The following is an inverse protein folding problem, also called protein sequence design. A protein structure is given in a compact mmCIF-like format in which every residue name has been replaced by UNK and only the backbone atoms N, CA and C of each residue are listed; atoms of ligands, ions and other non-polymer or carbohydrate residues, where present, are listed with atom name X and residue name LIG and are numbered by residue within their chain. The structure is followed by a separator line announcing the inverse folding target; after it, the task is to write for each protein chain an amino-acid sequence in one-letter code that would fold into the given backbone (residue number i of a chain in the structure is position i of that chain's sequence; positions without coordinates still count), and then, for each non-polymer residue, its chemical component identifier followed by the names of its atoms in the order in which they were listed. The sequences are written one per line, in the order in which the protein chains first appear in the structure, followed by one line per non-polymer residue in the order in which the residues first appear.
data_IF_516003573732
#
_entry.id   IF_516003573732
#
_cell.length_a   1.000
_cell.length_b   1.000
_cell.length_c   1.000
_cell.angle_alpha   90.00
_cell.angle_beta   90.00
_cell.angle_gamma   90.00
#
_symmetry.space_group_name_H-M   'P 1'
#
loop_
_entity.id
_entity.type
_entity.pdbx_description
1 polymer ?
#
# COMPACT_ATOMS: atom_id res chain seq x y z
N UNK A 1 29.89 24.46 -60.33
CA UNK A 1 30.15 23.98 -58.97
C UNK A 1 28.68 22.58 -58.14
N UNK A 2 29.60 21.26 -58.64
CA UNK A 2 28.49 20.62 -57.46
C UNK A 2 29.17 20.35 -55.99
N UNK A 3 28.68 20.69 -54.80
CA UNK A 3 28.68 19.95 -54.08
C UNK A 3 28.02 19.58 -53.06
N UNK A 4 27.76 18.36 -52.64
CA UNK A 4 26.47 17.46 -52.04
C UNK A 4 26.99 18.16 -50.56
N UNK A 5 25.68 17.91 -49.83
CA UNK A 5 25.39 17.85 -48.74
C UNK A 5 26.29 16.62 -47.75
N UNK A 6 26.26 16.53 -46.96
CA UNK A 6 26.49 15.99 -45.40
C UNK A 6 25.60 16.38 -44.32
N UNK A 7 24.52 15.98 -44.32
CA UNK A 7 23.57 15.57 -43.02
C UNK A 7 23.80 14.46 -43.13
N UNK A 8 25.15 14.26 -41.52
CA UNK A 8 24.63 13.23 -40.74
C UNK A 8 25.51 13.88 -39.58
N UNK A 9 24.36 13.13 -38.58
CA UNK A 9 24.87 12.54 -36.85
C UNK A 9 24.75 13.93 -36.19
N UNK A 10 23.97 14.64 -35.81
CA UNK A 10 23.55 14.93 -34.19
C UNK A 10 22.15 13.24 -33.76
N UNK A 11 23.01 12.31 -33.22
CA UNK A 11 22.23 10.72 -33.13
C UNK A 11 21.88 11.02 -31.42
N UNK A 12 21.11 10.76 -31.01
CA UNK A 12 20.79 10.38 -29.93
C UNK A 12 20.58 11.83 -28.97
N UNK A 13 19.06 12.60 -28.49
CA UNK A 13 18.64 12.41 -27.55
C UNK A 13 19.19 12.00 -26.15
N UNK A 14 19.50 12.09 -25.73
CA UNK A 14 19.63 12.13 -24.31
C UNK A 14 18.89 11.16 -23.28
N UNK A 15 18.46 10.17 -24.28
CA UNK A 15 17.34 9.18 -23.19
C UNK A 15 17.61 8.64 -22.51
N UNK A 16 16.87 8.61 -21.33
CA UNK A 16 17.03 7.66 -20.15
C UNK A 16 17.43 6.06 -21.18
N UNK A 17 17.87 5.10 -20.24
CA UNK A 17 18.14 3.58 -20.58
C UNK A 17 16.99 3.04 -21.07
N UNK A 18 16.07 3.30 -22.05
CA UNK A 18 14.61 2.93 -22.46
C UNK A 18 13.86 2.78 -21.61
N UNK A 19 13.34 2.76 -20.28
CA UNK A 19 12.86 1.89 -19.10
C UNK A 19 11.74 2.93 -18.75
N UNK A 20 11.74 4.61 -19.47
CA UNK A 20 10.99 5.52 -18.66
C UNK A 20 9.74 4.96 -18.77
N UNK A 21 8.95 4.62 -20.05
CA UNK A 21 7.95 3.98 -20.17
C UNK A 21 7.07 3.20 -19.47
N UNK A 22 8.04 2.05 -18.96
CA UNK A 22 7.82 0.68 -17.91
C UNK A 22 8.09 1.09 -16.59
N UNK A 23 8.70 2.52 -16.07
CA UNK A 23 8.44 3.06 -14.43
C UNK A 23 7.10 3.81 -14.64
N UNK A 24 6.61 4.02 -15.63
CA UNK A 24 5.35 5.53 -15.76
C UNK A 24 4.42 3.89 -15.89
N UNK A 25 4.00 3.08 -16.11
CA UNK A 25 3.13 2.11 -15.80
C UNK A 25 3.76 1.55 -14.73
N UNK A 26 4.63 0.78 -14.19
CA UNK A 26 4.80 0.89 -13.01
C UNK A 26 3.92 1.14 -11.78
N UNK A 27 4.63 2.52 -11.87
CA UNK A 27 3.80 3.63 -10.95
C UNK A 27 2.31 3.90 -11.02
N UNK A 28 1.51 3.73 -12.48
CA UNK A 28 -0.04 3.26 -12.79
C UNK A 28 -0.42 2.37 -12.38
N UNK A 29 0.45 1.00 -11.76
CA UNK A 29 -0.21 0.14 -11.53
C UNK A 29 0.12 0.21 -9.89
N UNK A 30 1.12 0.75 -9.40
CA UNK A 30 1.05 0.89 -7.46
C UNK A 30 0.22 1.70 -7.37
N UNK A 31 -0.25 2.67 -8.06
CA UNK A 31 -1.24 4.04 -7.44
C UNK A 31 -2.46 3.34 -7.29
N UNK A 32 -2.82 2.70 -8.53
CA UNK A 32 -4.38 2.02 -8.79
C UNK A 32 -4.32 1.40 -7.71
N UNK A 33 -4.08 0.32 -7.22
CA UNK A 33 -3.35 -0.92 -6.40
C UNK A 33 -4.02 -0.08 -5.27
N UNK A 34 -2.87 0.27 -4.77
CA UNK A 34 -3.02 1.94 -3.72
C UNK A 34 -4.79 2.19 -3.25
N UNK A 35 -5.41 2.67 -4.61
CA UNK A 35 -6.71 3.49 -4.59
C UNK A 35 -7.71 2.61 -4.25
N UNK A 36 -7.57 1.41 -4.96
CA UNK A 36 -8.33 -0.03 -4.40
C UNK A 36 -8.03 -0.34 -3.36
N UNK A 37 -7.09 -0.39 -2.39
CA UNK A 37 -7.32 -0.72 -0.81
C UNK A 37 -7.75 0.14 -0.56
N UNK A 38 -7.65 1.65 -0.21
CA UNK A 38 -8.35 2.67 0.45
C UNK A 38 -9.96 2.71 -0.07
N UNK A 39 -10.37 1.99 -1.31
CA UNK A 39 -11.83 1.59 -1.44
C UNK A 39 -12.51 0.73 -0.19
N UNK A 40 -11.63 -0.59 -0.34
CA UNK A 40 -11.87 -1.70 0.28
C UNK A 40 -11.83 -1.39 2.15
N UNK A 41 -11.02 -0.50 2.34
CA UNK A 41 -10.89 -0.28 3.90
C UNK A 41 -11.61 0.80 4.07
N UNK A 42 -12.31 1.48 3.30
CA UNK A 42 -13.63 2.29 3.71
C UNK A 42 -14.69 1.69 3.49
N UNK A 43 -14.89 0.49 2.29
CA UNK A 43 -16.07 -0.50 2.60
C UNK A 43 -15.76 -1.66 4.09
N UNK A 44 -15.05 -1.41 4.26
CA UNK A 44 -14.50 -2.86 5.50
C UNK A 44 -15.18 -2.02 6.76
N UNK A 45 -15.42 -0.70 6.84
CA UNK A 45 -15.29 -0.11 8.36
C UNK A 45 -16.88 -0.42 8.90
N UNK A 46 -16.55 -1.12 10.04
CA UNK A 46 -18.03 -1.17 11.01
C UNK A 46 -18.47 -0.34 12.39
N UNK A 47 -19.15 0.66 12.40
CA UNK A 47 -19.41 1.31 13.61
C UNK A 47 -19.56 0.65 14.86
N UNK A 48 -19.07 0.54 16.15
CA UNK A 48 -18.79 -0.14 17.16
C UNK A 48 -20.59 0.05 17.99
N UNK A 49 -21.18 -1.37 18.41
CA UNK A 49 -22.50 -0.66 19.28
C UNK A 49 -22.23 -0.14 20.58
N UNK A 50 -23.53 0.65 20.69
CA UNK A 50 -22.93 1.42 21.83
C UNK A 50 -22.63 0.64 23.10
N UNK A 51 -21.12 1.10 23.76
CA UNK A 51 -21.00 0.80 24.99
C UNK A 51 -19.89 -0.98 24.85
N UNK A 52 -19.42 -0.77 23.26
CA UNK A 52 -18.75 -1.90 22.69
C UNK A 52 -17.87 -1.61 22.61
N UNK A 53 -17.36 0.10 22.31
CA UNK A 53 -15.73 0.81 21.27
C UNK A 53 -14.98 -0.02 21.73
N UNK A 54 -14.46 -0.17 23.16
CA UNK A 54 -13.64 -0.97 23.79
C UNK A 54 -12.85 -1.98 23.30
N UNK A 55 -13.99 -2.64 22.90
CA UNK A 55 -13.54 -4.13 22.39
C UNK A 55 -12.52 -4.51 21.07
N UNK A 56 -11.55 -5.08 21.79
CA UNK A 56 -10.59 -5.59 20.37
C UNK A 56 -10.48 -5.09 18.72
N UNK A 57 -11.47 -5.74 18.46
CA UNK A 57 -11.75 -5.68 17.05
C UNK A 57 -12.14 -4.39 16.79
N UNK A 58 -13.03 -3.48 17.37
CA UNK A 58 -13.41 -2.25 17.12
C UNK A 58 -12.40 -1.52 17.17
N UNK A 59 -11.77 -1.36 18.45
CA UNK A 59 -10.49 -0.57 18.43
C UNK A 59 -9.34 -0.20 17.83
N UNK A 60 -9.36 -2.10 16.95
CA UNK A 60 -8.45 -2.25 15.43
C UNK A 60 -9.16 -1.12 14.71
N UNK A 61 -10.17 -1.80 14.23
CA UNK A 61 -10.77 -0.83 13.40
C UNK A 61 -10.43 0.97 12.86
N UNK A 62 -10.98 1.14 14.57
CA UNK A 62 -10.37 2.75 14.81
C UNK A 62 -9.76 3.08 14.21
N UNK A 63 -8.25 2.59 14.75
CA UNK A 63 -6.84 2.57 14.86
C UNK A 63 -6.30 2.88 13.53
N UNK A 64 -6.81 1.80 12.61
CA UNK A 64 -6.63 1.41 11.19
C UNK A 64 -7.04 2.68 10.22
N UNK A 65 -8.53 3.02 10.85
CA UNK A 65 -8.83 4.40 10.08
C UNK A 65 -8.23 5.34 10.56
N UNK A 66 -7.88 5.72 11.52
CA UNK A 66 -6.43 6.74 12.09
C UNK A 66 -5.65 6.64 10.93
N UNK A 67 -4.67 5.39 11.21
CA UNK A 67 -3.74 5.35 10.24
C UNK A 67 -4.30 5.25 8.65
N UNK A 68 -4.92 5.23 8.05
CA UNK A 68 -5.19 5.29 6.47
C UNK A 68 -5.51 7.24 6.47
N UNK A 69 -6.34 7.55 7.02
CA UNK A 69 -6.03 9.08 7.27
C UNK A 69 -4.84 9.59 7.09
N UNK A 70 -4.27 9.28 8.07
CA UNK A 70 -2.54 9.54 8.02
C UNK A 70 -2.08 9.55 6.81
N UNK A 71 -2.37 8.22 6.11
CA UNK A 71 -1.44 7.60 5.25
C UNK A 71 -2.13 8.96 3.63
N UNK A 72 -3.25 9.05 3.77
CA UNK A 72 -4.08 9.61 2.64
C UNK A 72 -3.60 11.51 2.88
N UNK A 73 -3.44 11.75 4.14
CA UNK A 73 -2.76 12.89 4.55
C UNK A 73 -1.65 13.98 3.75
N UNK A 74 -0.73 12.39 3.83
CA UNK A 74 0.36 12.37 3.93
C UNK A 74 0.85 13.31 2.66
N UNK A 75 1.39 14.00 2.39
CA UNK A 75 2.11 15.06 0.91
C UNK A 75 3.01 13.24 0.04
N UNK A 76 2.52 13.36 -1.03
CA UNK A 76 3.70 12.96 -1.79
C UNK A 76 5.18 14.14 -1.48
N UNK A 77 6.17 13.11 -1.45
CA UNK A 77 7.46 13.69 -1.64
C UNK A 77 7.88 13.75 -2.51
N UNK A 78 7.33 15.08 -3.91
CA UNK A 78 7.94 14.99 -4.94
C UNK A 78 9.06 16.92 -4.46
N UNK A 79 9.47 16.19 -3.67
CA UNK A 79 10.06 17.33 -3.95
C UNK A 79 10.79 18.04 -5.10
N UNK A 80 10.37 19.04 -5.42
CA UNK A 80 10.36 19.64 -6.87
C UNK A 80 11.85 19.99 -6.98
N UNK A 81 12.57 19.14 -7.92
CA UNK A 81 13.84 19.27 -8.93
C UNK A 81 13.46 20.04 -9.64
N UNK A 82 13.05 21.26 -9.90
CA UNK A 82 13.90 21.71 -11.11
C UNK A 82 14.56 21.81 -12.31
N UNK A 83 14.24 20.79 -13.22
CA UNK A 83 15.31 21.16 -13.87
C UNK A 83 14.82 21.72 -15.45
N UNK A 84 15.28 22.65 -15.38
CA UNK A 84 15.18 23.95 -16.61
C UNK A 84 15.85 23.11 -17.94
N UNK A 85 16.14 21.83 -18.25
CA UNK A 85 16.81 21.44 -18.89
C UNK A 85 16.33 19.82 -20.48
N UNK A 86 15.59 19.73 -19.32
CA UNK A 86 14.86 18.01 -20.19
C UNK A 86 16.06 17.15 -20.33
N UNK A 87 16.46 16.86 -19.48
CA UNK A 87 17.05 15.53 -19.56
C UNK A 87 16.65 14.19 -18.85
N UNK A 88 16.87 13.13 -19.90
CA UNK A 88 16.39 12.11 -19.58
C UNK A 88 16.71 10.97 -18.58
N UNK A 89 17.93 11.46 -17.89
CA UNK A 89 18.49 10.35 -17.18
C UNK A 89 17.55 11.72 -15.57
N UNK A 90 17.38 12.57 -15.14
CA UNK A 90 16.42 13.12 -14.20
C UNK A 90 15.34 12.99 -14.55
N UNK A 91 14.51 12.47 -15.25
CA UNK A 91 13.33 11.85 -15.36
C UNK A 91 13.37 9.86 -14.74
N UNK A 92 14.14 9.37 -15.06
CA UNK A 92 14.36 8.18 -14.81
C UNK A 92 14.82 8.20 -12.98
N UNK A 93 15.40 9.39 -12.27
CA UNK A 93 15.74 9.60 -11.25
C UNK A 93 14.08 9.94 -10.33
N UNK A 94 13.93 10.91 -10.87
CA UNK A 94 11.99 10.78 -10.88
C UNK A 94 11.27 10.11 -10.99
N UNK A 95 11.21 9.08 -11.64
CA UNK A 95 10.03 8.19 -12.19
C UNK A 95 10.60 6.72 -10.36
N UNK A 96 12.16 6.62 -10.28
CA UNK A 96 12.53 5.50 -9.71
C UNK A 96 11.44 6.21 -8.28
N UNK A 97 12.29 7.71 -7.57
CA UNK A 97 11.56 8.29 -6.23
C UNK A 97 10.11 8.10 -6.38
N UNK A 98 9.38 8.46 -7.44
CA UNK A 98 7.85 7.73 -7.42
C UNK A 98 7.46 6.21 -7.14
N UNK A 99 8.47 5.13 -7.53
CA UNK A 99 8.18 4.06 -7.62
C UNK A 99 8.36 3.70 -6.07
N UNK A 100 9.27 4.29 -5.59
CA UNK A 100 9.55 4.25 -4.07
C UNK A 100 8.55 4.36 -2.89
N UNK A 101 7.98 5.44 -3.24
CA UNK A 101 6.89 6.21 -2.61
C UNK A 101 5.65 5.65 -2.91
N UNK A 102 5.17 5.04 -3.96
CA UNK A 102 3.97 4.53 -4.34
C UNK A 102 3.79 2.95 -3.76
N UNK A 103 5.72 2.29 -4.09
CA UNK A 103 5.26 1.34 -3.26
C UNK A 103 5.32 0.97 -1.60
N UNK A 104 5.87 2.21 -1.17
CA UNK A 104 5.46 1.92 0.31
C UNK A 104 4.13 2.33 1.04
N UNK A 105 3.34 3.10 0.34
CA UNK A 105 2.00 3.61 0.04
C UNK A 105 1.18 2.78 0.01
N UNK A 106 1.49 1.41 -1.02
CA UNK A 106 1.33 0.21 -1.27
C UNK A 106 1.26 -0.70 -0.01
N UNK A 107 1.82 -0.96 0.02
CA UNK A 107 2.30 -1.78 1.51
C UNK A 107 2.04 -1.34 2.70
N UNK A 108 2.14 -0.53 2.82
CA UNK A 108 1.03 0.37 4.45
C UNK A 108 -0.29 -0.16 4.37
N UNK A 109 -0.97 0.67 3.26
CA UNK A 109 -2.15 0.47 2.58
C UNK A 109 -2.74 -1.25 2.86
N UNK A 110 -1.76 -2.02 2.49
CA UNK A 110 -1.63 -3.29 2.64
C UNK A 110 -2.29 -3.94 3.85
N UNK A 111 -1.33 -3.62 4.19
CA UNK A 111 -1.10 -3.67 5.69
C UNK A 111 -2.56 -3.25 6.83
N UNK A 112 -2.48 -2.24 6.44
CA UNK A 112 -4.11 -1.61 7.51
C UNK A 112 -5.14 -2.45 7.04
N UNK A 113 -5.29 -2.86 5.25
CA UNK A 113 -6.19 -3.59 4.68
C UNK A 113 -6.58 -5.25 5.51
N UNK A 114 -5.28 -5.90 5.42
CA UNK A 114 -5.17 -7.20 6.11
C UNK A 114 -5.81 -7.18 7.89
N UNK A 115 -5.66 -6.00 8.64
CA UNK A 115 -6.17 -5.57 9.17
C UNK A 115 -7.20 -5.37 10.03
N UNK A 116 -8.07 -4.57 9.12
CA UNK A 116 -9.09 -4.11 8.70
C UNK A 116 -9.92 -5.24 8.64
N UNK A 117 -9.53 -6.62 7.58
CA UNK A 117 -10.38 -7.73 7.50
C UNK A 117 -10.29 -8.36 8.19
N UNK A 118 -9.51 -8.43 9.09
CA UNK A 118 -9.48 -8.90 10.55
C UNK A 118 -10.33 -9.13 11.66
N UNK A 119 -10.11 -7.87 11.59
CA UNK A 119 -11.31 -7.27 12.79
C UNK A 119 -12.75 -7.03 12.46
N UNK A 120 -12.73 -7.26 11.03
CA UNK A 120 -13.88 -6.96 10.35
C UNK A 120 -14.75 -8.27 10.21
N UNK A 121 -13.71 -9.75 10.29
CA UNK A 121 -13.85 -11.03 10.55
C UNK A 121 -14.33 -11.12 12.12
N UNK A 122 -13.63 -10.85 13.04
CA UNK A 122 -14.33 -10.35 14.34
C UNK A 122 -15.34 -9.96 15.06
N UNK A 123 -16.17 -8.89 14.07
CA UNK A 123 -17.30 -8.31 14.23
C UNK A 123 -18.44 -8.53 14.22
N UNK A 124 -18.09 -9.34 12.77
CA UNK A 124 -19.10 -10.46 12.06
C UNK A 124 -19.23 -11.63 13.36
N UNK A 125 -18.26 -12.25 13.56
CA UNK A 125 -18.27 -13.42 14.53
C UNK A 125 -18.57 -13.04 15.91
N UNK A 126 -18.39 -11.85 16.29
CA UNK A 126 -19.10 -11.42 17.40
C UNK A 126 -20.41 -11.15 17.64
N UNK A 127 -20.93 -10.63 16.45
CA UNK A 127 -22.42 -10.54 16.16
C UNK A 127 -23.18 -11.50 16.33
N UNK A 128 -22.69 -12.39 15.19
CA UNK A 128 -23.65 -14.27 15.34
C UNK A 128 -23.54 -14.74 16.87
N UNK A 129 -22.50 -14.52 17.66
CA UNK A 129 -22.28 -15.42 18.80
C UNK A 129 -22.94 -14.93 19.83
N UNK A 130 -23.25 -12.98 20.03
CA UNK A 130 -24.11 -12.35 20.73
C UNK A 130 -25.71 -12.32 20.28
N UNK A 131 -26.18 -12.33 18.97
CA UNK A 131 -27.11 -12.12 18.28
C UNK A 131 -28.10 -11.62 19.34
N UNK A 132 -28.03 -10.32 19.19
CA UNK A 132 -28.37 -8.78 20.12
C UNK A 132 -28.40 -8.94 21.47
N UNK A 133 -27.88 -10.05 22.17
CA UNK A 133 -27.82 -10.09 23.65
C UNK A 133 -26.64 -9.77 24.16
N UNK A 134 -26.66 -8.82 25.32
CA UNK A 134 -25.44 -8.86 26.07
C UNK A 134 -24.34 -9.98 26.25
N UNK A 135 -23.29 -9.53 26.22
CA UNK A 135 -22.39 -10.95 26.45
C UNK A 135 -22.74 -11.55 27.98
N UNK A 136 -22.56 -13.24 28.40
CA UNK A 136 -22.82 -13.54 29.29
C UNK A 136 -22.40 -14.96 29.53
N UNK A 137 -22.25 -15.85 30.50
CA UNK A 137 -21.62 -17.02 30.81
C UNK A 137 -21.50 -18.18 29.51
N UNK A 138 -22.76 -17.92 28.88
CA UNK A 138 -22.90 -18.89 27.67
C UNK A 138 -21.80 -18.66 26.75
N UNK A 139 -21.71 -17.21 26.22
CA UNK A 139 -20.98 -16.54 25.06
C UNK A 139 -19.42 -17.02 25.72
N UNK A 140 -19.23 -16.77 26.47
CA UNK A 140 -17.71 -16.40 27.34
C UNK A 140 -16.37 -17.20 26.63
N UNK A 141 -16.83 -18.67 26.10
CA UNK A 141 -15.71 -19.48 25.97
C UNK A 141 -15.82 -19.07 23.73
N UNK A 142 -17.13 -18.97 23.47
CA UNK A 142 -16.84 -18.41 22.01
C UNK A 142 -16.02 -17.15 21.97
N UNK A 143 -16.36 -16.35 22.33
CA UNK A 143 -15.98 -14.66 22.64
C UNK A 143 -14.55 -14.68 22.93
N UNK A 144 -13.97 -15.90 23.52
CA UNK A 144 -12.41 -15.78 23.92
C UNK A 144 -11.98 -16.69 22.43
N UNK A 145 -12.41 -17.35 22.23
CA UNK A 145 -12.10 -18.16 20.66
C UNK A 145 -12.12 -17.19 19.96
N UNK A 146 -13.21 -15.96 19.26
CA UNK A 146 -13.04 -15.10 18.18
C UNK A 146 -11.79 -14.22 18.64
N UNK A 147 -11.45 -13.89 19.75
CA UNK A 147 -10.28 -12.92 19.74
C UNK A 147 -9.17 -13.82 19.92
N UNK A 148 -8.91 -15.12 20.46
CA UNK A 148 -7.69 -15.50 19.92
C UNK A 148 -7.31 -15.67 18.52
N UNK A 149 -8.52 -16.00 17.70
CA UNK A 149 -8.70 -16.20 16.06
C UNK A 149 -7.88 -14.71 15.66
N UNK A 150 -8.29 -13.90 15.88
CA UNK A 150 -7.88 -12.16 15.67
C UNK A 150 -6.60 -11.99 15.94
N UNK A 151 -6.13 -12.28 17.12
CA UNK A 151 -4.67 -12.19 17.75
C UNK A 151 -3.54 -13.21 16.82
N UNK A 152 -4.11 -14.47 16.27
CA UNK A 152 -3.51 -15.29 15.55
C UNK A 152 -3.34 -14.33 14.16
N UNK A 153 -4.12 -14.49 13.36
CA UNK A 153 -3.74 -13.60 11.97
C UNK A 153 -3.24 -12.56 12.31
N UNK A 154 -3.58 -10.92 12.84
CA UNK A 154 -2.59 -10.17 13.53
C UNK A 154 -1.04 -10.79 13.22
N UNK A 155 -0.91 -12.01 14.23
CA UNK A 155 0.48 -12.04 14.07
C UNK A 155 1.02 -12.72 13.26
N UNK A 156 0.19 -12.81 12.13
CA UNK A 156 0.97 -13.94 10.74
C UNK A 156 1.30 -12.52 9.82
N UNK A 157 0.66 -11.48 10.25
CA UNK A 157 0.64 -9.91 9.34
C UNK A 157 1.89 -9.06 9.63
N UNK A 158 2.93 -10.11 9.30
CA UNK A 158 4.98 -10.40 8.76
C UNK A 158 5.05 -8.74 7.97
N UNK A 159 5.80 -8.06 8.38
CA UNK A 159 6.20 -7.41 7.21
C UNK A 159 7.07 -7.84 5.96
N UNK A 160 7.79 -9.10 6.08
CA UNK A 160 7.78 -10.28 5.13
C UNK A 160 6.82 -11.10 4.47
N UNK A 161 5.67 -11.23 5.20
CA UNK A 161 4.57 -12.16 4.63
C UNK A 161 3.56 -10.96 3.50
N UNK A 162 3.97 -9.60 4.09
CA UNK A 162 2.84 -8.90 3.02
C UNK A 162 4.03 -8.56 2.03
N UNK A 163 5.18 -7.93 2.30
CA UNK A 163 6.18 -7.97 0.79
C UNK A 163 5.70 -9.31 -0.09
N UNK A 164 5.45 -10.56 0.62
CA UNK A 164 5.63 -12.06 -0.15
C UNK A 164 4.67 -11.97 -0.87
N UNK A 165 3.70 -11.64 -0.65
CA UNK A 165 1.98 -11.76 -0.79
C UNK A 165 2.05 -10.11 -2.08
N UNK A 166 2.14 -9.30 -2.00
CA UNK A 166 2.17 -8.38 -3.20
C UNK A 166 2.76 -8.63 -3.99
N UNK A 167 4.40 -8.88 -3.62
CA UNK A 167 5.04 -9.75 -5.31
C UNK A 167 4.67 -10.76 -5.59
N UNK A 168 4.49 -11.58 -5.13
CA UNK A 168 3.38 -12.58 -5.58
C UNK A 168 2.06 -12.53 -6.78
N UNK A 169 1.70 -11.97 -5.71
CA UNK A 169 0.18 -10.58 -7.05
C UNK A 169 0.95 -10.30 -8.24
N UNK A 170 1.97 -9.66 -8.10
CA UNK A 170 2.59 -8.64 -9.21
C UNK A 170 3.16 -9.61 -10.04
N UNK A 171 3.75 -10.29 -9.69
CA UNK A 171 4.38 -11.70 -10.78
C UNK A 171 3.13 -12.37 -11.16
N UNK A 172 2.29 -12.55 -10.58
CA UNK A 172 1.06 -13.24 -11.46
C UNK A 172 0.31 -12.25 -12.22
N UNK A 173 0.79 -11.04 -12.14
CA UNK A 173 -0.42 -9.97 -13.15
C UNK A 173 0.94 -9.44 -14.18
N UNK A 174 2.41 -10.34 -14.56
CA UNK A 174 2.98 -10.02 -15.36
C UNK A 174 3.47 -8.46 -15.35
N UNK A 175 3.20 -8.06 -13.84
CA UNK A 175 4.12 -6.47 -13.84
C UNK A 175 5.88 -6.17 -14.42
N UNK A 176 6.15 -5.09 -14.77
CA UNK A 176 7.42 -5.27 -14.50
C UNK A 176 7.61 -4.79 -13.20
N UNK A 177 9.32 -5.47 -12.52
CA UNK A 177 9.44 -5.34 -10.73
C UNK A 177 11.15 -4.95 -11.36
N UNK A 178 11.85 -4.71 -12.14
CA UNK A 178 13.03 -4.55 -12.35
C UNK A 178 13.66 -3.83 -11.05
N UNK A 179 12.60 -2.69 -10.85
CA UNK A 179 13.51 -1.72 -9.97
C UNK A 179 12.20 -1.22 -8.75
N UNK A 180 11.43 -2.38 -8.54
CA UNK A 180 10.85 -2.31 -7.06
C UNK A 180 11.46 -2.59 -6.34
N UNK A 181 11.68 -1.51 -4.91
CA UNK A 181 11.97 -1.46 -3.63
C UNK A 181 12.28 -2.88 -2.96
N UNK A 182 13.08 -3.05 -2.56
CA UNK A 182 13.50 -3.98 -1.10
C UNK A 182 12.61 -3.47 -0.19
N UNK A 183 12.59 -4.49 0.87
CA UNK A 183 11.29 -4.33 1.87
C UNK A 183 12.19 -3.49 2.82
N UNK A 184 13.47 -3.67 3.05
CA UNK A 184 14.49 -2.68 4.02
C UNK A 184 14.46 -1.37 3.40
N UNK A 185 14.26 -1.12 2.54
CA UNK A 185 13.86 0.47 1.49
C UNK A 185 12.32 0.98 2.00
N UNK A 186 11.85 0.38 1.59
CA UNK A 186 9.87 0.59 2.03
C UNK A 186 10.17 0.83 3.76
N UNK A 187 10.47 0.16 4.39
CA UNK A 187 10.43 0.59 5.97
C UNK A 187 11.33 1.64 6.50
N UNK A 188 12.36 1.70 5.66
CA UNK A 188 13.09 2.55 6.14
C UNK A 188 12.52 4.09 5.27
N UNK A 189 11.76 4.27 4.34
CA UNK A 189 11.35 4.97 3.97
C UNK A 189 10.06 5.81 4.70
N UNK A 190 9.39 4.72 5.62
CA UNK A 190 8.55 5.10 6.86
C UNK A 190 8.95 5.89 7.73
N UNK A 191 10.39 5.52 8.19
CA UNK A 191 11.17 5.94 9.90
C UNK A 191 11.34 6.97 9.12
N UNK A 192 11.59 7.82 7.55
CA UNK A 192 12.08 9.18 7.57
C UNK A 192 11.03 10.24 6.86
N UNK A 193 9.74 9.35 6.79
CA UNK A 193 8.51 10.43 6.47
C UNK A 193 7.32 10.39 7.52
N UNK A 194 7.80 9.40 8.82
CA UNK A 194 6.67 9.36 9.66
C UNK A 194 6.70 10.50 10.44
#
# INVERSE_FOLDING_TARGET
MLSTATFYGDNFTTMADGLNEARALRITELMNDFRTLLLHISQLKTDAPQGEEHEEGYAIMRQCFHEVQGLISAQFNVEAIQNPNGDGEWQKVQLQRIILDASARRFQAHKIYLRMAAARRWAMSRMKILQGQKPNHSHLNALRAIDQTLRNELSSFTDPYIRNDLMSADVRAGHWLSEDPDLSIILHWFRTHS
#
